data_IF_228006456536
#
_entry.id   IF_228006456536
#
_cell.length_a   1.000
_cell.length_b   1.000
_cell.length_c   1.000
_cell.angle_alpha   90.00
_cell.angle_beta   90.00
_cell.angle_gamma   90.00
#
_symmetry.space_group_name_H-M   'P 1'
#
loop_
_entity.id
_entity.type
_entity.pdbx_description
1 polymer ?
#
# COMPACT_ATOMS: atom_id res chain seq x y z
N UNK A 1 -17.41 -6.62 -50.75
CA UNK A 1 -16.88 -6.39 -49.85
C UNK A 1 -17.40 -7.10 -47.99
N UNK A 2 -16.40 -7.83 -47.76
CA UNK A 2 -16.54 -8.36 -46.73
C UNK A 2 -16.41 -7.66 -45.33
N UNK A 3 -17.14 -7.90 -44.55
CA UNK A 3 -17.18 -7.31 -42.89
C UNK A 3 -15.38 -7.26 -42.12
N UNK A 4 -14.68 -8.55 -42.57
CA UNK A 4 -13.56 -8.08 -41.95
C UNK A 4 -12.94 -7.29 -42.56
N UNK A 5 -13.01 -6.65 -43.57
CA UNK A 5 -11.93 -5.74 -43.79
C UNK A 5 -11.91 -4.62 -43.01
N UNK A 6 -13.12 -4.05 -42.37
CA UNK A 6 -13.80 -3.03 -41.61
C UNK A 6 -13.24 -3.04 -39.86
N UNK A 7 -12.90 -4.58 -39.62
CA UNK A 7 -12.32 -4.47 -38.12
C UNK A 7 -11.20 -4.74 -37.94
N UNK A 8 -10.40 -4.39 -39.36
CA UNK A 8 -8.90 -4.41 -39.31
C UNK A 8 -8.57 -2.82 -39.52
N UNK A 9 -8.85 -2.25 -40.03
CA UNK A 9 -8.84 -0.99 -40.69
C UNK A 9 -9.19 0.20 -39.16
N UNK A 10 -9.86 -0.68 -38.03
CA UNK A 10 -10.09 0.05 -37.06
C UNK A 10 -9.21 -0.43 -35.75
N UNK A 11 -8.40 -1.44 -35.92
CA UNK A 11 -7.53 -1.64 -35.06
C UNK A 11 -5.85 -0.93 -35.35
N UNK A 12 -5.79 -0.37 -36.47
CA UNK A 12 -4.47 0.08 -36.85
C UNK A 12 -4.30 1.87 -36.55
N UNK A 13 -5.79 2.43 -36.56
CA UNK A 13 -5.39 3.75 -36.25
C UNK A 13 -5.83 3.85 -34.66
N UNK A 14 -6.24 3.29 -33.53
CA UNK A 14 -5.86 3.48 -32.06
C UNK A 14 -4.52 2.84 -31.36
N UNK A 15 -3.73 2.30 -32.63
CA UNK A 15 -2.57 1.78 -32.42
C UNK A 15 -1.33 3.28 -32.14
N UNK A 16 -1.49 4.26 -33.09
CA UNK A 16 -0.81 5.12 -33.37
C UNK A 16 -1.12 6.44 -32.22
N UNK A 17 -2.29 6.22 -31.62
CA UNK A 17 -3.14 7.37 -30.76
C UNK A 17 -2.26 7.25 -29.48
N UNK A 18 -1.91 5.96 -29.16
CA UNK A 18 -1.60 5.75 -27.65
C UNK A 18 0.41 5.96 -27.03
N UNK A 19 1.06 6.45 -28.70
CA UNK A 19 2.72 7.14 -28.15
C UNK A 19 2.68 7.93 -27.87
N UNK A 20 1.68 9.16 -27.97
CA UNK A 20 2.19 10.67 -28.26
C UNK A 20 1.95 11.22 -27.09
N UNK A 21 1.75 10.72 -25.89
CA UNK A 21 1.17 11.17 -24.58
C UNK A 21 1.90 11.56 -23.26
N UNK A 22 2.92 11.03 -23.84
CA UNK A 22 4.13 10.82 -22.17
C UNK A 22 5.34 11.07 -22.32
N UNK A 23 5.51 12.18 -23.03
CA UNK A 23 6.94 13.09 -23.41
C UNK A 23 7.02 14.07 -23.18
N UNK A 24 6.44 15.29 -22.04
CA UNK A 24 6.61 16.44 -21.48
C UNK A 24 6.49 16.55 -20.41
N UNK A 25 7.14 17.22 -19.32
CA UNK A 25 6.48 17.71 -18.19
C UNK A 25 7.04 17.27 -16.62
N UNK A 26 8.15 17.54 -16.23
CA UNK A 26 8.24 17.51 -15.15
C UNK A 26 9.07 16.17 -14.15
N UNK A 27 10.69 16.36 -14.62
CA UNK A 27 11.46 16.12 -13.52
C UNK A 27 12.81 16.84 -13.91
N UNK A 28 13.11 17.88 -14.30
CA UNK A 28 14.34 18.70 -14.43
C UNK A 28 15.18 19.54 -13.00
N UNK A 29 14.01 19.43 -11.83
CA UNK A 29 14.35 19.91 -10.54
C UNK A 29 15.02 19.80 -9.55
N UNK A 30 15.67 17.91 -9.62
CA UNK A 30 16.31 17.65 -8.90
C UNK A 30 17.45 17.64 -9.26
N UNK A 31 18.10 18.69 -8.96
CA UNK A 31 19.61 18.71 -8.90
C UNK A 31 20.21 18.43 -7.84
N UNK A 32 20.87 17.14 -7.85
CA UNK A 32 21.94 16.06 -7.30
C UNK A 32 22.76 17.03 -6.21
N UNK A 33 22.18 16.73 -4.81
CA UNK A 33 22.94 16.71 -3.84
C UNK A 33 24.22 16.02 -3.77
N UNK A 34 25.01 15.88 -4.02
CA UNK A 34 25.65 14.90 -3.85
C UNK A 34 26.14 14.08 -2.51
N UNK A 35 26.14 12.99 -2.40
CA UNK A 35 26.24 12.24 -1.24
C UNK A 35 27.31 11.96 0.08
N UNK A 36 28.44 12.71 -0.88
CA UNK A 36 29.60 13.09 0.51
C UNK A 36 29.12 14.58 1.10
N UNK A 37 28.37 15.73 0.64
CA UNK A 37 27.83 16.67 1.44
C UNK A 37 26.68 16.41 1.96
N UNK A 38 25.96 14.95 2.27
CA UNK A 38 24.78 15.27 3.42
C UNK A 38 25.59 14.14 4.17
N UNK A 39 26.74 13.46 4.31
CA UNK A 39 27.54 12.57 5.15
C UNK A 39 28.20 14.18 5.81
N UNK A 40 29.01 14.85 4.99
CA UNK A 40 29.50 15.73 6.10
C UNK A 40 28.53 17.16 7.13
N UNK A 41 27.34 17.13 6.17
CA UNK A 41 26.66 18.05 7.46
C UNK A 41 26.18 17.05 8.80
N UNK A 42 25.45 15.78 8.57
CA UNK A 42 25.75 15.03 9.46
C UNK A 42 26.63 15.25 10.99
N UNK A 43 28.26 14.83 9.78
CA UNK A 43 29.41 14.88 11.16
C UNK A 43 29.38 15.68 11.30
N UNK A 44 29.31 17.25 10.79
CA UNK A 44 30.02 18.46 11.82
C UNK A 44 28.74 19.14 12.94
N UNK A 45 27.44 18.36 12.27
CA UNK A 45 26.25 18.96 13.60
C UNK A 45 26.73 17.56 15.24
N UNK A 46 26.79 16.37 14.72
CA UNK A 46 27.00 15.68 15.87
C UNK A 46 28.44 16.09 16.50
N UNK A 47 29.31 16.26 16.27
CA UNK A 47 30.74 16.33 16.44
C UNK A 47 30.63 17.86 17.54
N UNK A 48 29.88 18.65 16.95
CA UNK A 48 30.00 20.07 17.76
C UNK A 48 28.86 19.88 19.13
N UNK A 49 27.93 18.72 19.20
CA UNK A 49 27.10 18.73 20.25
C UNK A 49 27.80 17.48 21.76
N UNK A 50 29.16 16.93 20.73
CA UNK A 50 29.62 15.72 21.55
C UNK A 50 31.18 16.66 22.03
N UNK A 51 31.64 17.46 21.84
CA UNK A 51 32.67 18.42 22.28
C UNK A 51 32.64 19.44 22.88
N UNK A 52 32.47 19.97 24.23
CA UNK A 52 32.42 20.52 25.31
C UNK A 52 32.24 20.29 26.18
N UNK A 53 32.54 19.51 27.16
CA UNK A 53 32.26 18.93 28.25
C UNK A 53 33.27 18.21 29.18
N UNK A 54 34.73 18.67 29.07
CA UNK A 54 35.98 18.26 30.19
C UNK A 54 35.38 19.04 31.48
N UNK A 55 34.32 17.83 32.57
CA UNK A 55 34.51 19.18 33.26
C UNK A 55 35.19 17.61 34.28
N UNK A 56 35.22 16.80 35.09
CA UNK A 56 35.72 16.01 36.47
C UNK A 56 34.41 15.02 36.49
N UNK A 57 35.11 13.51 36.90
CA UNK A 57 34.73 12.57 37.20
C UNK A 57 34.00 12.47 38.78
N UNK A 58 32.81 11.77 38.90
CA UNK A 58 32.16 11.09 40.18
C UNK A 58 31.10 10.07 40.03
N UNK A 59 31.70 9.27 39.52
CA UNK A 59 30.47 7.95 39.84
C UNK A 59 29.86 8.06 41.18
N UNK A 60 28.32 7.14 40.62
CA UNK A 60 28.09 5.28 40.10
C UNK A 60 26.86 5.39 39.16
N UNK A 61 27.21 4.49 38.67
CA UNK A 61 25.85 3.39 38.56
C UNK A 61 24.27 3.63 38.47
N UNK A 62 23.80 3.84 37.38
CA UNK A 62 22.44 4.14 37.20
C UNK A 62 22.16 3.30 35.75
N UNK A 63 22.01 1.66 35.80
CA UNK A 63 21.21 1.53 34.35
C UNK A 63 19.89 1.90 34.97
N UNK A 64 19.75 3.03 34.54
CA UNK A 64 17.81 3.49 34.63
C UNK A 64 17.37 4.33 33.15
N UNK A 65 16.85 2.56 32.97
CA UNK A 65 16.04 2.76 31.72
C UNK A 65 16.24 4.04 30.63
N UNK A 66 16.23 3.39 29.37
CA UNK A 66 16.29 5.12 28.26
C UNK A 66 14.47 5.65 28.38
N UNK A 67 13.95 5.19 28.71
CA UNK A 67 12.52 5.91 29.06
C UNK A 67 12.75 6.76 30.24
N UNK A 68 13.28 7.12 31.54
CA UNK A 68 13.77 7.63 32.70
C UNK A 68 14.63 9.07 32.32
N UNK A 69 15.50 8.51 31.14
CA UNK A 69 15.90 9.37 30.16
C UNK A 69 15.30 10.52 29.26
N UNK A 70 13.98 9.73 28.52
CA UNK A 70 13.51 10.74 27.60
C UNK A 70 12.36 11.17 28.44
N UNK A 71 11.50 11.07 29.32
CA UNK A 71 11.02 11.71 29.87
C UNK A 71 11.58 12.32 30.98
N UNK A 72 12.49 12.73 31.48
CA UNK A 72 13.42 13.85 32.43
C UNK A 72 13.87 14.72 31.21
N UNK A 73 13.83 14.74 29.65
CA UNK A 73 14.35 15.67 28.87
C UNK A 73 12.92 16.29 28.37
N UNK A 74 12.01 15.02 28.55
CA UNK A 74 10.43 15.97 28.10
C UNK A 74 10.45 17.28 29.40
N UNK A 75 10.64 17.12 30.58
CA UNK A 75 10.26 17.48 31.83
C UNK A 75 10.96 18.90 31.72
N UNK A 76 12.65 18.66 31.16
CA UNK A 76 13.33 19.67 31.14
C UNK A 76 12.81 20.91 30.21
N UNK A 77 12.63 20.01 29.06
CA UNK A 77 12.02 20.72 27.44
C UNK A 77 10.53 21.27 27.81
N UNK A 78 9.74 20.71 29.05
CA UNK A 78 8.22 21.49 29.48
C UNK A 78 9.03 22.82 30.15
N UNK A 79 9.46 22.73 31.26
CA UNK A 79 10.33 23.30 32.16
C UNK A 79 10.91 24.92 31.04
N UNK A 80 11.91 24.62 30.47
CA UNK A 80 12.68 25.52 29.75
C UNK A 80 11.27 26.21 28.87
N UNK A 81 10.12 26.07 28.10
CA UNK A 81 9.06 26.01 27.95
C UNK A 81 8.09 26.97 28.67
N UNK A 82 8.14 26.44 30.03
CA UNK A 82 7.20 27.12 31.10
C UNK A 82 8.20 28.36 31.39
N UNK A 83 9.31 29.11 31.11
CA UNK A 83 10.33 30.07 31.22
C UNK A 83 9.92 30.91 29.68
N UNK A 84 9.78 30.70 28.80
CA UNK A 84 9.61 31.57 28.05
C UNK A 84 7.94 32.32 28.06
N UNK A 85 8.33 33.68 28.18
CA UNK A 85 7.09 34.27 28.39
C UNK A 85 6.19 34.75 26.90
N UNK A 86 7.32 34.92 26.03
CA UNK A 86 6.33 34.68 24.79
C UNK A 86 5.84 33.46 23.92
N UNK A 87 5.93 32.46 24.52
CA UNK A 87 5.18 31.07 24.24
C UNK A 87 3.80 30.91 25.22
N UNK A 88 3.82 31.41 26.20
CA UNK A 88 2.36 31.38 27.27
C UNK A 88 1.42 31.17 26.61
N UNK A 89 0.99 32.28 25.83
CA UNK A 89 0.25 32.68 25.08
C UNK A 89 -0.56 31.87 23.87
N UNK A 90 0.52 30.71 23.01
CA UNK A 90 0.74 30.12 22.15
C UNK A 90 0.61 28.42 22.52
N UNK A 91 0.92 27.93 23.74
CA UNK A 91 0.46 27.04 24.57
C UNK A 91 -0.91 26.37 24.01
N UNK A 92 -1.91 26.98 24.18
CA UNK A 92 -3.43 26.27 24.43
C UNK A 92 -3.63 26.23 23.30
N UNK A 93 -2.90 26.77 22.04
CA UNK A 93 -3.15 26.51 20.56
C UNK A 93 -2.55 25.22 20.27
N UNK A 94 -1.35 25.50 20.53
CA UNK A 94 -0.38 23.99 20.14
C UNK A 94 -0.85 22.76 21.17
N UNK A 95 -1.45 22.82 22.14
CA UNK A 95 -2.46 21.49 22.82
C UNK A 95 -3.09 21.05 22.00
N UNK A 96 -4.42 22.65 21.72
CA UNK A 96 -5.07 22.04 20.35
C UNK A 96 -4.98 21.80 19.20
N UNK A 97 -3.45 22.24 18.58
CA UNK A 97 -3.43 21.47 17.27
C UNK A 97 -2.50 20.25 17.25
N UNK A 98 -2.12 19.66 18.09
CA UNK A 98 -1.94 18.82 18.59
C UNK A 98 -2.71 17.31 18.85
N UNK A 99 -4.31 18.06 19.82
CA UNK A 99 -5.11 17.17 19.78
C UNK A 99 -5.33 16.57 18.73
N UNK A 100 -5.83 17.71 17.87
CA UNK A 100 -6.22 17.67 17.05
C UNK A 100 -6.10 16.83 15.41
N UNK A 101 -4.13 17.29 15.48
CA UNK A 101 -3.47 15.85 14.84
C UNK A 101 -3.51 14.85 14.89
N UNK A 102 -3.45 14.59 16.35
CA UNK A 102 -3.47 13.16 16.80
C UNK A 102 -5.27 12.13 16.67
N UNK A 103 -6.44 12.84 16.64
CA UNK A 103 -7.69 12.81 15.73
C UNK A 103 -7.58 12.31 14.72
N UNK A 104 -7.17 13.26 13.21
CA UNK A 104 -7.15 12.63 12.40
C UNK A 104 -6.14 11.63 12.12
N UNK A 105 -4.87 11.43 12.79
CA UNK A 105 -4.05 9.87 13.11
C UNK A 105 -4.82 9.19 13.69
N UNK A 106 -5.58 9.31 14.38
CA UNK A 106 -6.36 8.25 14.84
C UNK A 106 -7.70 7.46 13.89
N UNK A 107 -8.52 8.77 12.76
CA UNK A 107 -9.46 8.14 12.44
C UNK A 107 -8.91 7.61 11.17
N UNK A 108 -7.89 8.27 10.64
CA UNK A 108 -6.95 7.32 9.38
C UNK A 108 -6.48 5.38 9.87
N UNK A 109 -5.75 5.60 10.91
CA UNK A 109 -6.23 4.54 11.77
C UNK A 109 -7.32 3.47 11.84
N UNK A 110 -8.13 4.04 12.10
CA UNK A 110 -9.53 3.51 11.83
C UNK A 110 -10.53 2.96 10.74
N UNK A 111 -10.42 3.85 9.49
CA UNK A 111 -9.96 3.71 8.62
C UNK A 111 -9.42 2.66 7.56
N UNK A 112 -8.15 2.73 7.95
CA UNK A 112 -7.26 1.51 7.27
C UNK A 112 -7.62 0.36 7.81
N UNK A 113 -7.83 -0.13 9.18
CA UNK A 113 -8.36 -1.08 9.86
C UNK A 113 -9.91 -1.77 9.10
N UNK A 114 -11.19 -0.62 9.11
CA UNK A 114 -12.24 -1.16 8.57
C UNK A 114 -11.96 -1.56 6.60
N UNK A 115 -11.36 -0.82 6.42
CA UNK A 115 -11.29 -0.94 4.74
C UNK A 115 -9.98 -2.94 4.82
N UNK A 116 -9.59 -2.73 5.46
CA UNK A 116 -8.34 -3.93 5.89
C UNK A 116 -9.47 -5.33 5.91
N UNK A 117 -9.83 -4.75 7.09
CA UNK A 117 -11.35 -5.63 7.85
C UNK A 117 -12.12 -6.50 6.24
N UNK A 118 -13.20 -5.15 5.65
CA UNK A 118 -13.66 -5.44 4.55
C UNK A 118 -13.26 -6.88 3.46
N UNK A 119 -11.91 -5.98 3.09
CA UNK A 119 -11.47 -7.05 1.99
C UNK A 119 -11.07 -8.50 2.62
N UNK A 120 -10.66 -8.49 4.00
CA UNK A 120 -10.10 -9.81 4.81
C UNK A 120 -11.42 -11.10 4.00
N UNK A 121 -12.50 -9.84 4.59
CA UNK A 121 -13.98 -10.89 4.70
C UNK A 121 -14.44 -11.22 3.57
N UNK A 122 -14.46 -10.34 2.44
CA UNK A 122 -14.47 -10.54 1.24
C UNK A 122 -13.49 -12.21 0.85
N UNK A 123 -12.48 -11.83 0.83
CA UNK A 123 -11.63 -13.37 0.38
C UNK A 123 -12.02 -14.33 1.23
N UNK A 124 -12.42 -14.17 2.48
CA UNK A 124 -12.70 -15.51 3.15
C UNK A 124 -13.89 -15.75 2.71
N UNK A 125 -14.81 -14.99 2.31
CA UNK A 125 -16.08 -15.50 1.40
C UNK A 125 -15.65 -16.16 0.24
N UNK A 126 -14.77 -16.08 -0.44
CA UNK A 126 -14.54 -16.22 -1.87
C UNK A 126 -13.74 -18.00 -1.63
N UNK A 127 -13.39 -17.66 -0.52
CA UNK A 127 -12.24 -18.92 -0.11
C UNK A 127 -13.60 -20.31 0.08
N UNK A 128 -14.48 -19.70 1.24
CA UNK A 128 -15.07 -20.75 1.11
C UNK A 128 -16.26 -21.34 -0.02
N UNK A 129 -16.60 -20.69 -1.34
CA UNK A 129 -17.21 -20.73 -2.49
C UNK A 129 -16.63 -21.58 -2.74
N UNK A 130 -14.97 -21.07 -2.98
CA UNK A 130 -14.40 -22.19 -3.88
C UNK A 130 -13.96 -23.56 -3.33
N UNK A 131 -14.27 -24.11 -1.78
CA UNK A 131 -13.92 -25.02 -1.95
C UNK A 131 -15.51 -25.97 -1.92
N UNK A 132 -16.35 -25.58 -2.34
CA UNK A 132 -17.87 -25.75 -2.81
C UNK A 132 -17.78 -26.91 -4.14
N UNK A 133 -16.80 -25.93 -5.06
CA UNK A 133 -16.46 -26.30 -6.53
C UNK A 133 -15.91 -27.61 -6.67
N UNK A 134 -16.71 -28.57 -6.71
CA UNK A 134 -16.25 -30.24 -7.44
C UNK A 134 -14.90 -30.48 -7.66
N UNK A 135 -14.02 -31.06 -7.39
CA UNK A 135 -12.55 -31.02 -7.71
C UNK A 135 -12.50 -31.49 -9.38
N UNK A 136 -13.19 -32.48 -9.55
CA UNK A 136 -13.27 -32.87 -10.91
C UNK A 136 -13.74 -31.59 -12.42
N UNK A 137 -14.20 -30.38 -11.49
CA UNK A 137 -14.73 -29.49 -12.46
C UNK A 137 -13.68 -28.71 -13.50
N UNK A 138 -12.53 -28.69 -12.60
CA UNK A 138 -11.34 -27.97 -13.22
C UNK A 138 -10.56 -28.81 -13.23
N UNK A 139 -9.38 -28.58 -13.85
CA UNK A 139 -7.83 -29.51 -13.92
C UNK A 139 -7.31 -28.81 -12.63
N UNK A 140 -6.59 -29.89 -12.25
CA UNK A 140 -5.65 -30.10 -10.98
C UNK A 140 -4.65 -28.91 -10.89
N UNK A 141 -4.05 -28.84 -12.06
CA UNK A 141 -3.24 -27.54 -12.25
C UNK A 141 -3.71 -26.31 -12.20
N UNK A 142 -5.11 -26.07 -12.03
CA UNK A 142 -6.02 -24.86 -12.58
C UNK A 142 -6.23 -24.74 -11.22
N UNK A 143 -6.65 -25.76 -10.67
CA UNK A 143 -7.26 -25.34 -9.18
C UNK A 143 -5.86 -24.90 -7.99
N UNK A 144 -4.59 -25.75 -8.50
CA UNK A 144 -3.50 -25.13 -7.74
C UNK A 144 -3.28 -24.19 -7.75
N UNK A 145 -3.13 -23.10 -9.02
CA UNK A 145 -3.23 -22.05 -9.63
C UNK A 145 -4.33 -20.58 -8.64
N UNK A 146 -5.57 -21.45 -8.81
CA UNK A 146 -6.80 -20.63 -8.59
C UNK A 146 -6.55 -20.57 -6.84
N UNK A 147 -5.73 -21.62 -6.00
CA UNK A 147 -5.78 -21.59 -4.09
C UNK A 147 -4.92 -20.56 -4.32
N UNK A 148 -3.39 -20.85 -4.90
CA UNK A 148 -2.48 -19.42 -5.22
C UNK A 148 -2.93 -17.96 -4.81
N UNK A 149 -4.06 -17.62 -6.00
CA UNK A 149 -4.36 -16.54 -6.28
C UNK A 149 -5.13 -16.14 -5.23
N UNK A 150 -6.02 -17.10 -4.74
CA UNK A 150 -6.96 -16.75 -3.20
C UNK A 150 -5.79 -16.34 -2.23
N UNK A 151 -4.91 -17.32 -1.86
CA UNK A 151 -4.29 -17.08 -0.99
C UNK A 151 -2.96 -16.14 -0.69
N UNK A 152 -2.95 -15.73 -2.26
CA UNK A 152 -1.79 -14.26 -2.16
C UNK A 152 -0.36 -14.88 -2.19
N UNK A 153 -0.27 -16.32 -2.50
CA UNK A 153 0.87 -16.88 -3.07
C UNK A 153 1.66 -16.50 -3.97
N UNK A 154 3.34 -16.61 -4.09
CA UNK A 154 3.65 -16.42 -5.23
C UNK A 154 3.01 -16.95 -6.26
N UNK A 155 3.30 -16.88 -7.63
CA UNK A 155 2.54 -17.37 -9.01
C UNK A 155 3.63 -17.44 -10.07
N UNK A 156 3.96 -18.65 -10.62
CA UNK A 156 4.72 -18.66 -11.42
C UNK A 156 4.23 -18.33 -12.77
N UNK A 157 4.69 -18.16 -14.06
CA UNK A 157 4.60 -18.05 -15.10
C UNK A 157 3.32 -19.22 -15.64
N UNK A 158 3.30 -20.06 -15.66
CA UNK A 158 2.60 -21.11 -15.49
C UNK A 158 1.57 -21.39 -14.67
N UNK A 159 1.06 -20.51 -13.73
CA UNK A 159 0.00 -20.50 -12.90
C UNK A 159 -0.47 -19.79 -13.38
N UNK A 160 0.17 -18.57 -13.77
CA UNK A 160 -0.23 -17.42 -14.85
C UNK A 160 -1.27 -17.97 -16.43
N UNK A 161 -0.55 -18.64 -17.21
CA UNK A 161 -1.45 -19.49 -18.27
C UNK A 161 -2.54 -20.17 -18.32
N UNK A 162 -2.60 -20.47 -17.17
CA UNK A 162 -3.95 -21.74 -16.30
C UNK A 162 -4.41 -20.89 -15.93
N UNK A 163 -4.66 -19.83 -15.68
CA UNK A 163 -5.83 -18.52 -14.57
C UNK A 163 -6.17 -17.97 -16.04
N UNK A 164 -5.57 -17.70 -16.82
CA UNK A 164 -5.58 -17.25 -18.09
C UNK A 164 -6.57 -18.22 -19.33
N UNK A 165 -5.96 -19.09 -19.17
CA UNK A 165 -6.72 -19.90 -20.12
C UNK A 165 -8.31 -19.89 -19.38
N UNK A 166 -8.29 -20.34 -17.85
CA UNK A 166 -9.89 -20.68 -17.63
C UNK A 166 -10.65 -19.39 -17.39
N UNK A 167 -10.18 -18.26 -18.04
CA UNK A 167 -11.36 -17.15 -17.98
C UNK A 167 -11.38 -17.09 -19.36
N UNK A 168 -10.83 -17.50 -20.12
CA UNK A 168 -11.31 -17.57 -21.50
C UNK A 168 -12.61 -18.63 -21.54
N UNK A 169 -12.29 -19.97 -20.90
CA UNK A 169 -13.11 -21.17 -20.85
C UNK A 169 -14.38 -20.93 -19.95
N UNK A 170 -14.55 -19.54 -19.43
CA UNK A 170 -15.52 -19.55 -18.15
C UNK A 170 -15.83 -18.34 -19.18
N UNK A 171 -15.58 -17.73 -20.04
CA UNK A 171 -16.36 -17.02 -21.24
C UNK A 171 -17.25 -17.47 -21.98
N UNK A 172 -16.55 -18.43 -22.66
CA UNK A 172 -17.39 -19.56 -23.56
C UNK A 172 -18.68 -20.65 -22.72
N UNK A 173 -18.07 -21.01 -21.65
CA UNK A 173 -19.02 -21.58 -20.94
C UNK A 173 -20.31 -20.83 -20.68
N UNK A 174 -20.18 -19.32 -19.96
CA UNK A 174 -21.33 -18.54 -19.95
C UNK A 174 -21.67 -18.35 -21.06
N UNK A 175 -21.35 -18.64 -22.11
CA UNK A 175 -22.15 -18.28 -23.52
C UNK A 175 -22.96 -19.32 -23.80
N UNK A 176 -22.29 -20.88 -23.56
CA UNK A 176 -23.16 -22.10 -23.99
C UNK A 176 -24.50 -22.27 -22.53
N UNK A 177 -23.92 -21.39 -21.59
CA UNK A 177 -25.18 -21.54 -20.47
C UNK A 177 -26.51 -20.46 -20.54
N UNK A 178 -26.43 -19.42 -21.49
CA UNK A 178 -27.11 -18.88 -21.74
C UNK A 178 -28.36 -19.34 -22.73
N UNK A 179 -27.63 -20.26 -23.49
CA UNK A 179 -28.47 -21.28 -24.94
C UNK A 179 -28.98 -22.18 -23.63
N UNK A 180 -28.49 -22.89 -22.89
CA UNK A 180 -29.22 -23.65 -21.87
C UNK A 180 -30.22 -23.46 -21.12
N UNK A 181 -29.64 -21.77 -21.44
CA UNK A 181 -31.15 -21.38 -20.33
C UNK A 181 -32.34 -21.01 -21.19
N UNK A 182 -32.18 -20.38 -22.62
CA UNK A 182 -33.19 -20.66 -23.25
C UNK A 182 -33.67 -22.30 -23.41
N UNK A 183 -33.85 -23.46 -24.07
CA UNK A 183 -33.74 -24.64 -24.00
C UNK A 183 -34.68 -25.32 -22.45
N UNK A 184 -34.18 -25.17 -21.43
CA UNK A 184 -34.65 -24.90 -20.26
C UNK A 184 -36.25 -24.18 -20.34
N UNK A 185 -36.31 -22.93 -20.75
CA UNK A 185 -37.59 -21.93 -20.82
C UNK A 185 -38.31 -22.61 -21.58
N UNK A 186 -37.88 -23.07 -22.68
CA UNK A 186 -38.75 -24.37 -24.13
C UNK A 186 -39.22 -25.30 -23.07
N UNK A 187 -38.16 -25.98 -22.59
CA UNK A 187 -38.71 -27.49 -21.53
C UNK A 187 -39.90 -27.77 -21.00
N UNK A 188 -39.74 -26.00 -19.96
CA UNK A 188 -40.92 -26.16 -18.83
C UNK A 188 -42.06 -25.38 -19.78
N UNK A 189 -42.18 -25.38 -20.85
CA UNK A 189 -43.74 -25.18 -21.48
C UNK A 189 -44.83 -26.29 -21.37
#
# INVERSE_FOLDING_TARGET
MTIDKWLSERQEEKNRDCNDKNKSVSSEKSRKISPEKENQLKKKSIAKLIGNKNGTLSNPIHQSDENDYFLKRVIDFNEWLNNRTYLKGDRPKIVRWISILNTIVEEEKRHTKKDVSKQINKKQELIKKFRIIPPRLIDEKTRIALNKKLNGRERTSSDNYYLRKLKKNLKEKLKEFKYYKILEEIVEL
#
